data_IF_160555784133
#
_entry.id   IF_160555784133
#
_cell.length_a   1.000
_cell.length_b   1.000
_cell.length_c   1.000
_cell.angle_alpha   90.00
_cell.angle_beta   90.00
_cell.angle_gamma   90.00
#
_symmetry.space_group_name_H-M   'P 1'
#
loop_
_entity.id
_entity.type
_entity.pdbx_description
1 polymer ?
#
# COMPACT_ATOMS: atom_id res chain seq x y z
N UNK A 1 9.19 3.65 -21.32
CA UNK A 1 7.76 3.90 -20.60
C UNK A 1 7.53 3.76 -19.25
N UNK A 2 7.41 5.11 -19.09
CA UNK A 2 7.62 5.50 -17.43
C UNK A 2 7.37 4.10 -16.64
N UNK A 3 8.43 4.26 -15.88
CA UNK A 3 8.39 3.24 -14.89
C UNK A 3 7.76 3.33 -13.69
N UNK A 4 7.04 4.22 -13.41
CA UNK A 4 6.20 4.67 -12.76
C UNK A 4 5.42 3.58 -12.03
N UNK A 5 5.24 3.42 -10.66
CA UNK A 5 4.32 2.44 -10.26
C UNK A 5 3.07 3.02 -9.67
N UNK A 6 2.22 2.94 -10.06
CA UNK A 6 0.63 2.82 -9.85
C UNK A 6 0.04 1.91 -8.71
N UNK A 7 -0.77 2.48 -7.42
CA UNK A 7 -0.99 1.84 -6.53
C UNK A 7 -2.42 2.19 -6.26
N UNK A 8 -3.58 1.43 -6.37
CA UNK A 8 -4.57 1.81 -5.93
C UNK A 8 -4.90 1.45 -3.97
N UNK A 9 -4.98 2.23 -3.30
CA UNK A 9 -4.97 2.17 -2.17
C UNK A 9 -6.86 2.03 -1.89
N UNK A 10 -7.04 1.33 -1.26
CA UNK A 10 -8.39 1.36 -0.04
C UNK A 10 -8.55 1.16 1.25
N UNK A 11 -9.05 2.10 1.44
CA UNK A 11 -8.51 1.91 3.23
C UNK A 11 -10.48 2.38 4.14
N UNK A 12 -10.70 1.25 4.78
CA UNK A 12 -11.92 1.34 5.40
C UNK A 12 -12.03 0.72 6.96
N UNK A 13 -13.10 1.25 7.81
CA UNK A 13 -13.59 1.23 9.06
C UNK A 13 -13.79 -0.06 9.13
N UNK A 14 -13.82 -0.99 9.77
CA UNK A 14 -13.81 -1.98 10.17
C UNK A 14 -14.70 -2.51 11.66
N UNK A 15 -16.26 -2.74 11.95
CA UNK A 15 -16.24 -2.90 13.46
C UNK A 15 -15.93 -4.20 13.41
N UNK A 16 -15.16 -4.12 14.97
CA UNK A 16 -14.62 -5.88 15.12
C UNK A 16 -15.52 -6.00 16.91
N UNK A 17 -15.57 -7.52 17.28
CA UNK A 17 -15.78 -7.65 18.81
C UNK A 17 -14.68 -6.78 20.24
N UNK A 18 -13.36 -5.91 19.55
CA UNK A 18 -13.12 -5.85 20.50
C UNK A 18 -12.69 -4.33 20.43
N UNK A 19 -13.78 -3.38 19.78
CA UNK A 19 -13.69 -2.35 19.01
C UNK A 19 -13.59 -1.69 17.50
N UNK A 20 -13.74 -0.62 17.27
CA UNK A 20 -13.05 -0.68 15.53
C UNK A 20 -12.09 0.11 15.24
N UNK A 21 -11.82 -0.91 13.70
CA UNK A 21 -10.01 -1.02 13.46
C UNK A 21 -10.47 0.18 11.78
N UNK A 22 -9.05 0.82 12.02
CA UNK A 22 -8.77 1.15 10.77
C UNK A 22 -8.05 -0.22 9.80
N UNK A 23 -8.38 -0.18 8.57
CA UNK A 23 -7.91 -1.20 7.88
C UNK A 23 -7.75 -0.81 6.43
N UNK A 24 -6.58 -1.50 5.83
CA UNK A 24 -5.91 -0.92 4.63
C UNK A 24 -5.76 -2.01 3.40
N UNK A 25 -5.76 -2.02 2.01
CA UNK A 25 -5.25 -2.96 0.95
C UNK A 25 -4.78 -1.91 -0.14
N UNK A 26 -3.45 -2.30 -0.62
CA UNK A 26 -3.34 -2.00 -1.66
C UNK A 26 -3.27 -2.97 -2.98
N UNK A 27 -3.45 -2.73 -4.21
CA UNK A 27 -3.45 -3.19 -5.51
C UNK A 27 -2.62 -2.55 -6.14
N UNK A 28 -1.29 -3.47 -6.52
CA UNK A 28 -0.36 -2.47 -8.01
C UNK A 28 -1.19 -2.84 -9.12
N UNK A 29 -1.33 -1.72 -10.05
CA UNK A 29 -2.23 -1.74 -11.22
C UNK A 29 -1.34 -2.51 -11.86
N UNK A 30 -0.63 -2.78 -12.13
CA UNK A 30 0.51 -3.16 -13.11
C UNK A 30 0.85 -4.82 -13.00
N UNK A 31 0.71 -5.84 -12.10
CA UNK A 31 0.64 -6.80 -11.21
C UNK A 31 -0.49 -7.05 -10.76
N UNK A 32 -1.35 -6.52 -10.41
CA UNK A 32 -2.24 -6.98 -9.90
C UNK A 32 -2.40 -8.09 -8.34
N UNK A 33 -1.60 -7.76 -8.03
CA UNK A 33 -1.21 -8.05 -6.68
C UNK A 33 -1.79 -7.24 -5.64
N UNK A 34 -2.47 -7.94 -5.00
CA UNK A 34 -2.86 -7.32 -3.73
C UNK A 34 -2.69 -7.92 -2.21
N UNK A 35 -2.10 -6.60 -1.40
CA UNK A 35 -1.58 -6.86 0.02
C UNK A 35 -2.87 -5.75 0.59
N UNK A 36 -2.68 -6.88 1.52
CA UNK A 36 -4.11 -6.22 3.05
C UNK A 36 -3.05 -5.64 3.99
N UNK A 37 -3.14 -4.93 4.58
CA UNK A 37 -2.89 -3.98 6.16
C UNK A 37 -3.98 -4.03 7.42
N UNK A 38 -3.03 -4.76 8.77
CA UNK A 38 -4.18 -4.23 9.45
C UNK A 38 -3.97 -2.98 10.60
N UNK A 39 -2.68 -2.33 10.35
CA UNK A 39 -2.45 -1.16 10.76
C UNK A 39 -2.18 -0.23 10.14
N UNK A 40 -2.34 1.16 10.50
CA UNK A 40 -2.10 2.25 9.59
C UNK A 40 -0.05 2.11 9.41
N UNK A 41 0.37 1.61 10.26
CA UNK A 41 1.91 1.82 10.50
C UNK A 41 2.33 0.86 9.53
N UNK A 42 1.52 -0.82 9.19
CA UNK A 42 2.19 -1.71 8.31
C UNK A 42 2.18 -1.00 7.09
N UNK A 43 1.02 -0.14 6.44
CA UNK A 43 0.78 0.60 5.24
C UNK A 43 1.61 1.53 5.01
N UNK A 44 2.27 2.18 6.17
CA UNK A 44 2.70 3.52 5.94
C UNK A 44 4.33 2.74 5.45
N UNK A 45 4.99 2.17 6.79
CA UNK A 45 6.03 1.54 6.21
C UNK A 45 6.28 0.65 4.84
N UNK A 46 4.90 -0.24 3.82
CA UNK A 46 4.69 -0.39 2.68
C UNK A 46 5.14 0.57 1.68
N UNK A 47 4.00 2.10 2.00
CA UNK A 47 4.15 2.97 1.24
C UNK A 47 5.92 3.80 1.05
N UNK A 48 6.47 3.81 2.10
CA UNK A 48 7.79 4.46 2.06
C UNK A 48 8.59 3.53 1.07
N UNK A 49 8.84 2.20 1.58
CA UNK A 49 9.68 1.21 0.80
C UNK A 49 9.34 1.13 -0.71
N UNK A 50 7.82 1.86 -1.07
CA UNK A 50 7.59 1.70 -2.34
C UNK A 50 8.00 2.97 -3.01
N UNK A 51 7.93 3.92 -2.45
CA UNK A 51 8.52 4.97 -3.09
C UNK A 51 9.93 5.02 -3.00
N UNK A 52 10.73 5.12 -1.89
CA UNK A 52 11.98 4.56 -2.57
C UNK A 52 12.69 3.19 -3.18
N UNK A 53 12.14 2.15 -3.61
CA UNK A 53 12.78 1.57 -5.06
C UNK A 53 12.06 2.26 -6.33
N UNK A 54 11.33 3.17 -6.36
CA UNK A 54 10.73 4.11 -7.12
C UNK A 54 11.78 5.14 -7.55
N UNK A 55 12.24 5.70 -6.28
CA UNK A 55 13.19 6.65 -6.72
C UNK A 55 14.81 5.72 -7.29
N UNK A 56 15.05 4.97 -6.55
CA UNK A 56 16.26 4.04 -6.73
C UNK A 56 15.99 3.50 -8.62
N UNK A 57 14.61 3.09 -8.84
CA UNK A 57 14.49 2.66 -10.61
C UNK A 57 14.52 3.66 -11.19
N UNK A 58 14.65 4.77 -10.87
CA UNK A 58 14.36 6.21 -11.73
C UNK A 58 16.22 6.95 -11.66
N UNK A 59 17.00 6.90 -11.11
CA UNK A 59 18.25 6.90 -10.57
C UNK A 59 19.14 5.67 -11.79
N UNK A 60 18.68 4.82 -11.87
CA UNK A 60 19.36 3.47 -12.72
C UNK A 60 19.17 3.63 -14.08
#
# INVERSE_FOLDING_TARGET
MPTSRMYIVRIWHEPCSTGEVWRASVTNVRTQEKLYFKSPEELNRFLEEAERKNEQAQKA
#
